data_IF_286043162766
#
_entry.id   IF_286043162766
#
_cell.length_a   1.000
_cell.length_b   1.000
_cell.length_c   1.000
_cell.angle_alpha   90.00
_cell.angle_beta   90.00
_cell.angle_gamma   90.00
#
_symmetry.space_group_name_H-M   'P 1'
#
loop_
_entity.id
_entity.type
_entity.pdbx_description
1 polymer ?
#
# COMPACT_ATOMS: atom_id res chain seq x y z
N UNK A 1 4.72 28.79 -7.82
CA UNK A 1 4.04 26.83 -8.93
C UNK A 1 5.01 26.05 -8.91
N UNK A 2 4.81 24.92 -7.77
CA UNK A 2 5.64 23.76 -7.60
C UNK A 2 4.83 22.92 -8.45
N UNK A 3 5.80 22.31 -9.01
CA UNK A 3 5.48 21.07 -9.94
C UNK A 3 5.21 20.12 -9.39
N UNK A 4 4.16 19.73 -9.49
CA UNK A 4 3.67 17.96 -9.12
C UNK A 4 4.71 17.08 -9.59
N UNK A 5 5.17 16.28 -7.85
CA UNK A 5 5.74 15.08 -8.13
C UNK A 5 5.91 14.08 -8.87
N UNK A 6 6.95 14.40 -9.73
CA UNK A 6 6.59 12.49 -11.15
C UNK A 6 5.65 11.80 -11.02
N UNK A 7 4.42 11.84 -11.15
CA UNK A 7 3.74 10.21 -10.98
C UNK A 7 3.83 10.12 -12.53
N UNK A 8 3.80 8.58 -11.79
CA UNK A 8 4.56 7.60 -13.26
C UNK A 8 2.61 7.53 -13.78
N UNK A 9 3.24 7.82 -15.25
CA UNK A 9 1.43 7.41 -16.09
C UNK A 9 1.30 6.08 -16.38
N UNK A 10 0.04 5.51 -16.93
CA UNK A 10 -0.16 4.17 -16.58
C UNK A 10 0.78 3.28 -17.70
N UNK A 11 1.27 3.65 -19.06
CA UNK A 11 2.27 3.41 -19.86
C UNK A 11 3.61 3.26 -19.25
N UNK A 12 3.96 4.02 -18.66
CA UNK A 12 5.42 3.67 -17.48
C UNK A 12 5.12 2.92 -16.73
N UNK A 13 3.96 2.26 -16.12
CA UNK A 13 3.88 1.33 -15.36
C UNK A 13 3.89 0.21 -15.66
N UNK A 14 2.78 0.13 -17.06
CA UNK A 14 2.57 -1.11 -18.15
C UNK A 14 4.11 -1.46 -18.70
N UNK A 15 5.03 -0.80 -18.78
CA UNK A 15 6.37 -0.96 -19.41
C UNK A 15 7.27 -1.94 -18.42
N UNK A 16 6.59 -1.45 -17.51
CA UNK A 16 7.72 -2.06 -15.72
C UNK A 16 7.28 -3.02 -16.01
N UNK A 17 5.70 -3.42 -16.06
CA UNK A 17 5.55 -4.84 -16.02
C UNK A 17 5.68 -5.85 -17.11
N UNK A 18 5.73 -5.38 -18.22
CA UNK A 18 6.30 -5.75 -19.56
C UNK A 18 7.78 -6.74 -19.16
N UNK A 19 8.68 -5.12 -19.08
CA UNK A 19 10.10 -5.41 -18.60
C UNK A 19 10.32 -6.87 -17.80
N UNK A 20 9.60 -6.98 -16.38
CA UNK A 20 9.74 -7.69 -15.46
C UNK A 20 9.43 -9.16 -16.13
N UNK A 21 8.12 -9.45 -17.03
CA UNK A 21 7.63 -10.39 -17.06
C UNK A 21 8.79 -11.18 -18.24
N UNK A 22 9.18 -10.71 -18.86
CA UNK A 22 10.24 -10.75 -20.84
C UNK A 22 11.57 -11.36 -19.52
N UNK A 23 12.06 -9.86 -18.98
CA UNK A 23 13.32 -10.10 -18.45
C UNK A 23 13.39 -10.38 -17.20
N UNK A 24 12.76 -11.27 -16.57
CA UNK A 24 12.46 -11.30 -14.87
C UNK A 24 11.93 -12.82 -14.88
N UNK A 25 11.60 -13.73 -15.65
CA UNK A 25 11.71 -14.66 -16.01
C UNK A 25 9.81 -15.26 -15.65
N UNK A 26 9.07 -14.08 -15.97
CA UNK A 26 7.59 -14.50 -16.26
C UNK A 26 7.16 -15.54 -17.31
N UNK A 27 7.21 -15.13 -18.52
CA UNK A 27 7.20 -15.49 -19.73
C UNK A 27 8.68 -16.37 -20.06
N UNK A 28 8.97 -17.66 -19.98
CA UNK A 28 10.49 -17.90 -20.58
C UNK A 28 10.74 -18.21 -21.99
N UNK A 29 9.34 -18.10 -22.46
CA UNK A 29 9.83 -18.67 -23.78
C UNK A 29 8.44 -17.62 -24.57
N UNK A 30 8.79 -16.02 -24.58
CA UNK A 30 8.02 -15.25 -25.38
C UNK A 30 7.00 -15.76 -26.50
N UNK A 31 8.42 -15.84 -27.29
CA UNK A 31 7.93 -16.14 -28.77
C UNK A 31 7.12 -17.14 -28.94
N UNK A 32 6.85 -18.46 -28.28
CA UNK A 32 6.02 -19.63 -28.07
C UNK A 32 4.66 -19.54 -27.30
N UNK A 33 4.76 -18.56 -26.36
CA UNK A 33 3.81 -18.30 -25.62
C UNK A 33 2.59 -18.25 -25.83
N UNK A 34 1.26 -19.23 -26.00
CA UNK A 34 -0.23 -18.59 -26.57
C UNK A 34 -0.11 -17.63 -25.34
N UNK A 35 -1.49 -17.55 -26.14
CA UNK A 35 -2.43 -16.18 -25.14
C UNK A 35 -2.99 -16.71 -24.18
N UNK A 36 -3.33 -17.46 -23.28
CA UNK A 36 -3.70 -18.39 -22.29
C UNK A 36 -2.21 -17.77 -21.11
N UNK A 37 -1.52 -18.70 -21.69
CA UNK A 37 0.08 -17.88 -20.45
C UNK A 37 0.65 -16.78 -20.73
N UNK A 38 -0.11 -15.97 -21.66
CA UNK A 38 0.41 -14.56 -21.61
C UNK A 38 -0.64 -13.49 -20.61
N UNK A 39 -1.63 -13.98 -20.89
CA UNK A 39 -2.66 -13.20 -19.82
C UNK A 39 -2.50 -13.61 -18.21
N UNK A 40 -1.90 -15.27 -17.97
CA UNK A 40 -1.72 -15.93 -16.63
C UNK A 40 -1.06 -14.84 -16.06
N UNK A 41 0.29 -15.22 -17.16
CA UNK A 41 1.63 -14.67 -16.22
C UNK A 41 1.59 -13.23 -16.43
N UNK A 42 1.05 -12.50 -16.73
CA UNK A 42 0.61 -11.08 -16.68
C UNK A 42 -0.16 -10.29 -15.17
N UNK A 43 -1.44 -11.66 -15.25
CA UNK A 43 -2.25 -11.36 -14.16
C UNK A 43 -1.70 -11.22 -12.87
N UNK A 44 -0.36 -12.23 -12.91
CA UNK A 44 0.05 -12.73 -11.86
C UNK A 44 1.11 -11.44 -11.24
N UNK A 45 1.75 -10.72 -12.26
CA UNK A 45 2.20 -9.60 -12.24
C UNK A 45 1.82 -8.54 -12.20
N UNK A 46 1.15 -7.98 -12.45
CA UNK A 46 -0.21 -7.07 -12.44
C UNK A 46 -0.66 -7.59 -10.52
N UNK A 47 -1.11 -8.73 -9.97
CA UNK A 47 -1.54 -8.69 -8.89
C UNK A 47 -0.01 -8.42 -7.26
N UNK A 48 0.95 -8.83 -8.25
CA UNK A 48 2.29 -8.52 -7.44
C UNK A 48 2.42 -7.14 -7.61
N UNK A 49 2.62 -6.06 -8.59
CA UNK A 49 2.99 -4.56 -8.55
C UNK A 49 1.54 -3.79 -8.06
N UNK A 50 0.36 -4.33 -7.93
CA UNK A 50 -0.54 -3.94 -7.02
C UNK A 50 -0.30 -4.25 -5.40
N UNK A 51 -0.05 -5.36 -5.08
CA UNK A 51 0.40 -5.21 -4.04
C UNK A 51 1.68 -4.35 -3.45
N UNK A 52 2.92 -4.09 -4.24
CA UNK A 52 3.71 -3.07 -3.84
C UNK A 52 3.09 -1.88 -3.80
N UNK A 53 2.31 -1.33 -4.52
CA UNK A 53 1.60 -0.12 -5.03
C UNK A 53 0.68 0.52 -4.16
N UNK A 54 0.23 -0.75 -3.40
CA UNK A 54 -0.86 -0.57 -2.31
C UNK A 54 0.03 -0.40 -0.63
N UNK A 55 0.94 -0.95 -0.66
CA UNK A 55 2.10 -1.04 0.23
C UNK A 55 2.47 0.40 0.52
N UNK A 56 3.31 1.40 -0.82
CA UNK A 56 3.86 1.94 -0.61
C UNK A 56 3.06 3.36 -0.58
N UNK A 57 1.82 3.58 -1.04
CA UNK A 57 0.66 4.51 -1.10
C UNK A 57 0.57 4.34 0.84
N UNK A 58 0.20 2.93 1.20
CA UNK A 58 -0.28 3.32 2.71
C UNK A 58 0.79 3.58 3.52
N UNK A 59 1.85 3.17 3.35
CA UNK A 59 2.80 3.82 4.23
C UNK A 59 3.09 5.42 3.75
N UNK A 60 3.17 5.82 2.54
CA UNK A 60 3.16 7.72 2.43
C UNK A 60 2.21 7.92 3.25
N UNK A 61 0.39 7.32 3.04
CA UNK A 61 -0.64 8.10 3.72
C UNK A 61 -0.44 7.81 5.54
N UNK A 62 0.20 7.10 5.87
CA UNK A 62 0.61 7.00 7.49
C UNK A 62 1.48 7.71 7.83
N UNK A 63 2.07 8.32 6.86
CA UNK A 63 3.31 9.67 7.17
C UNK A 63 2.83 10.94 7.45
N UNK A 64 2.00 10.97 6.10
CA UNK A 64 0.96 12.26 6.01
C UNK A 64 0.02 11.94 6.83
N UNK A 65 -0.32 10.92 7.94
CA UNK A 65 -1.56 11.52 8.53
C UNK A 65 -0.87 12.24 9.96
N UNK A 66 -2.38 13.30 10.13
CA UNK A 66 -1.73 13.55 11.76
C UNK A 66 -1.61 13.01 12.76
N UNK A 67 -1.33 12.88 13.59
CA UNK A 67 -0.60 12.21 15.12
C UNK A 67 -2.14 12.69 15.88
N UNK A 68 -2.64 11.76 16.48
CA UNK A 68 -3.95 11.44 17.37
C UNK A 68 -3.21 11.92 18.74
N UNK A 69 -3.78 13.14 18.97
CA UNK A 69 -3.62 13.74 20.36
C UNK A 69 -4.56 13.81 21.62
N UNK A 70 -5.80 13.26 20.96
CA UNK A 70 -6.73 12.99 21.97
C UNK A 70 -7.19 12.01 21.81
N UNK A 71 -7.82 11.22 22.87
CA UNK A 71 -8.84 9.90 22.96
C UNK A 71 -10.15 9.98 21.99
N UNK A 72 -10.42 9.64 21.29
CA UNK A 72 -11.96 9.65 20.37
C UNK A 72 -13.17 9.12 21.35
N UNK A 73 -12.69 8.53 22.26
CA UNK A 73 -13.72 7.36 23.20
C UNK A 73 -13.60 8.46 24.39
N UNK A 74 -12.67 9.23 25.15
CA UNK A 74 -12.95 9.17 26.38
C UNK A 74 -12.11 11.08 26.51
N UNK A 75 -11.70 11.47 25.38
CA UNK A 75 -11.54 12.90 25.07
C UNK A 75 -9.57 13.32 26.07
N UNK A 76 -9.11 12.20 26.72
CA UNK A 76 -8.08 12.50 27.35
C UNK A 76 -6.99 11.92 26.49
N UNK A 77 -5.75 12.92 26.61
CA UNK A 77 -4.48 12.65 25.96
C UNK A 77 -3.97 11.46 26.10
N UNK A 78 -3.35 11.42 24.44
CA UNK A 78 -2.43 10.11 24.06
C UNK A 78 -1.54 10.26 23.88
N UNK A 79 -0.54 9.41 24.33
CA UNK A 79 0.67 8.86 24.63
C UNK A 79 1.30 8.41 22.98
N UNK A 80 2.17 9.23 21.99
CA UNK A 80 2.50 8.01 21.07
C UNK A 80 3.55 6.87 21.10
N UNK A 81 3.60 6.14 20.11
CA UNK A 81 4.01 4.57 20.41
C UNK A 81 5.10 4.85 19.29
N UNK A 82 5.74 3.59 18.82
CA UNK A 82 6.72 3.28 18.11
C UNK A 82 5.82 2.39 16.86
N UNK A 83 5.57 2.95 15.59
CA UNK A 83 5.11 2.76 14.70
C UNK A 83 5.16 1.08 14.92
N UNK A 84 3.68 0.44 14.09
CA UNK A 84 3.50 -0.69 14.60
C UNK A 84 3.11 -1.03 12.80
N UNK A 85 3.41 -2.53 12.79
CA UNK A 85 2.95 -3.41 11.32
C UNK A 85 1.47 -3.35 11.52
N UNK A 86 0.62 -3.07 10.47
CA UNK A 86 -0.43 -3.64 10.12
C UNK A 86 -0.52 -4.25 8.59
N UNK A 87 -1.64 -4.95 9.07
CA UNK A 87 -1.94 -6.00 7.83
C UNK A 87 -3.59 -4.93 6.91
N UNK A 88 -3.91 -5.00 5.62
CA UNK A 88 -5.81 -4.62 5.29
C UNK A 88 -5.67 -5.38 4.45
N UNK A 89 -7.33 -6.31 4.24
CA UNK A 89 -7.25 -7.09 3.25
C UNK A 89 -7.78 -6.39 2.22
N UNK A 90 -6.77 -6.53 1.37
CA UNK A 90 -7.09 -6.06 -0.32
C UNK A 90 -7.79 -7.10 -1.12
N UNK A 91 -8.40 -6.57 -2.03
CA UNK A 91 -9.36 -7.83 -2.95
C UNK A 91 -7.98 -9.10 -3.78
N UNK A 92 -7.00 -7.89 -3.23
CA UNK A 92 -5.77 -9.24 -4.27
C UNK A 92 -4.70 -9.77 -3.02
N UNK A 93 -5.28 -9.77 -1.56
CA UNK A 93 -4.62 -10.22 -0.33
C UNK A 93 -4.19 -9.39 0.58
N UNK A 94 -4.14 -9.83 1.68
CA UNK A 94 -3.26 -8.48 2.84
C UNK A 94 -2.10 -7.94 2.35
N UNK A 95 -2.28 -6.76 2.35
CA UNK A 95 -1.33 -5.90 2.32
C UNK A 95 -0.82 -5.63 3.76
N UNK A 96 0.53 -5.31 3.90
CA UNK A 96 0.96 -5.14 4.70
C UNK A 96 1.67 -3.76 4.91
N UNK A 97 1.79 -2.74 5.81
CA UNK A 97 2.15 -1.13 5.87
C UNK A 97 2.52 -1.22 7.18
N UNK A 98 3.52 -0.10 7.38
CA UNK A 98 4.10 0.54 8.97
C UNK A 98 3.56 2.21 9.10
N UNK A 99 2.83 1.97 10.32
CA UNK A 99 1.66 3.11 10.90
C UNK A 99 2.27 3.52 12.11
N UNK A 100 2.34 4.61 12.41
CA UNK A 100 2.30 5.06 13.78
C UNK A 100 0.94 4.78 14.59
N UNK A 101 1.19 5.01 16.21
CA UNK A 101 0.52 4.47 16.91
C UNK A 101 0.38 5.19 18.06
N UNK A 102 -0.93 5.53 18.54
CA UNK A 102 -1.41 6.76 19.78
C UNK A 102 -1.88 5.48 20.68
N UNK A 103 -1.65 5.43 21.97
CA UNK A 103 -2.39 4.85 23.10
C UNK A 103 -2.82 5.91 24.37
N UNK A 104 -4.02 4.95 24.69
CA UNK A 104 -5.27 5.96 25.64
C UNK A 104 -4.71 4.88 26.98
N UNK A 105 -3.78 5.56 27.77
CA UNK A 105 -4.22 5.29 29.19
C UNK A 105 -4.54 4.34 29.73
N UNK A 106 -5.87 5.30 29.80
CA UNK A 106 -7.77 5.39 30.44
C UNK A 106 -7.95 4.76 29.86
N UNK A 107 -8.49 4.41 28.35
CA UNK A 107 -9.39 3.67 27.69
C UNK A 107 -8.73 2.05 27.62
N UNK A 108 -6.89 2.25 27.42
CA UNK A 108 -6.51 1.10 27.10
C UNK A 108 -6.19 0.50 25.63
N UNK A 109 -6.77 1.43 24.90
CA UNK A 109 -7.25 1.65 23.42
C UNK A 109 -5.91 2.03 22.95
N UNK A 110 -5.33 1.41 21.96
CA UNK A 110 -4.63 2.09 20.96
C UNK A 110 -5.64 2.58 19.36
N UNK A 111 -4.86 3.29 19.02
CA UNK A 111 -5.67 4.69 17.43
C UNK A 111 -4.24 4.62 16.92
N UNK A 112 -4.94 4.39 15.47
CA UNK A 112 -3.66 4.72 14.48
C UNK A 112 -4.49 6.00 13.80
N UNK A 113 -3.33 6.92 13.31
CA UNK A 113 -3.29 8.08 12.48
C UNK A 113 -4.44 7.47 11.16
N UNK A 114 -5.52 8.02 11.11
CA UNK A 114 -6.45 7.71 9.94
C UNK A 114 -6.81 8.80 9.43
N UNK A 115 -6.56 9.48 8.36
CA UNK A 115 -7.51 10.16 7.84
C UNK A 115 -8.72 10.03 7.27
N UNK A 116 -10.08 10.58 7.75
CA UNK A 116 -11.40 10.49 7.64
C UNK A 116 -11.74 9.95 6.41
N UNK A 117 -10.88 9.97 4.95
CA UNK A 117 -10.89 9.14 3.69
C UNK A 117 -10.59 7.74 3.59
N UNK A 118 -9.67 7.16 4.91
CA UNK A 118 -9.26 5.77 4.08
C UNK A 118 -10.09 4.37 4.73
N UNK A 119 -11.05 4.68 4.64
CA UNK A 119 -12.49 3.41 4.68
C UNK A 119 -13.02 3.72 3.55
N UNK A 120 -12.77 3.06 2.69
CA UNK A 120 -13.40 2.37 1.80
C UNK A 120 -13.20 0.73 1.43
#
# INVERSE_FOLDING_TARGET
>A
MESAPNRPTAEEIAGLVVKRLVEGGGIPDLANANLMTIEEQTIKEVDRVTQIVISELLAQQSQEAEPVTSCPKCGKEMTPKKAQHRSLQSRRGPVKFKTDVSHCEACRLDFFPSNENAAV
#
